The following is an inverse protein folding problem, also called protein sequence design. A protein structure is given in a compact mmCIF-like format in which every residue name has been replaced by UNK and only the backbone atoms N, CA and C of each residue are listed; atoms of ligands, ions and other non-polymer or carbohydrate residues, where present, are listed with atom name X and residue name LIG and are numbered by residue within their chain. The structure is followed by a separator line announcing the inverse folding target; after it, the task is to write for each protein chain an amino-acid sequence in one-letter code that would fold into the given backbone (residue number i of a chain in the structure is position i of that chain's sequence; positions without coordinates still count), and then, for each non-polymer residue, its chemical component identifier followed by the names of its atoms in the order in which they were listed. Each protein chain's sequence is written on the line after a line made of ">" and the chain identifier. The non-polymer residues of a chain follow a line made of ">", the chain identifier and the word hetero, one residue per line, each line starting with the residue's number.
data_IF_767238458107
#
_entry.id   IF_767238458107
#
_cell.length_a   1.000
_cell.length_b   1.000
_cell.length_c   1.000
_cell.angle_alpha   90.00
_cell.angle_beta   90.00
_cell.angle_gamma   90.00
#
_symmetry.space_group_name_H-M   'P 1'
#
loop_
_entity.id
_entity.type
_entity.pdbx_description
1 polymer ?
#
# COMPACT_ATOMS: atom_id res chain seq x y z
N UNK A 1 -15.07 1.10 5.48
CA UNK A 1 -16.00 1.38 4.17
C UNK A 1 -16.62 0.44 3.78
N UNK A 2 -18.22 0.47 3.26
CA UNK A 2 -18.42 -0.68 2.44
C UNK A 2 -17.29 -0.79 1.19
N UNK A 3 -17.53 -1.94 0.34
CA UNK A 3 -16.92 -2.18 -1.18
C UNK A 3 -17.82 -1.92 -2.15
N UNK A 4 -18.18 -0.76 -2.44
CA UNK A 4 -19.07 -0.48 -3.27
C UNK A 4 -18.73 0.02 -4.09
N UNK A 5 -19.96 0.56 -5.30
CA UNK A 5 -19.02 1.05 -6.69
C UNK A 5 -18.36 2.33 -6.62
N UNK A 6 -19.13 3.21 -5.45
CA UNK A 6 -19.05 4.46 -5.44
C UNK A 6 -17.32 4.60 -4.53
N UNK A 7 -16.68 3.48 -4.01
CA UNK A 7 -15.56 3.57 -3.53
C UNK A 7 -14.84 2.80 -4.78
N UNK A 8 -15.06 2.15 -5.53
CA UNK A 8 -14.46 1.51 -6.61
C UNK A 8 -14.35 2.96 -7.74
N UNK A 9 -14.97 3.37 -7.93
CA UNK A 9 -15.00 4.62 -9.13
C UNK A 9 -13.78 5.98 -8.37
N UNK A 10 -13.77 5.76 -7.00
CA UNK A 10 -12.82 6.78 -6.29
C UNK A 10 -11.33 5.99 -6.63
N UNK A 11 -11.02 4.99 -6.09
CA UNK A 11 -9.50 4.00 -6.76
C UNK A 11 -9.43 4.28 -7.86
N UNK A 12 -10.07 4.01 -8.79
CA UNK A 12 -10.19 4.30 -10.50
C UNK A 12 -10.00 5.38 -11.03
N UNK A 13 -10.24 6.52 -10.27
CA UNK A 13 -10.05 8.31 -10.51
C UNK A 13 -8.93 8.53 -9.89
N UNK A 14 -8.41 7.28 -9.01
CA UNK A 14 -6.72 7.65 -8.24
C UNK A 14 -7.03 8.02 -6.96
N UNK A 15 -8.33 7.73 -6.19
CA UNK A 15 -7.87 7.64 -4.49
C UNK A 15 -6.75 6.44 -4.15
N UNK A 16 -5.86 6.96 -3.55
CA UNK A 16 -5.21 5.99 -3.12
C UNK A 16 -4.64 6.08 -0.94
N UNK A 17 -4.23 4.94 -0.30
CA UNK A 17 -4.31 4.77 0.62
C UNK A 17 -3.16 5.98 1.10
N UNK A 18 -3.82 6.57 2.35
CA UNK A 18 -2.47 7.75 2.66
C UNK A 18 -1.38 6.73 3.51
N UNK A 19 -0.01 7.46 2.92
CA UNK A 19 1.26 6.69 3.83
C UNK A 19 1.16 7.40 5.04
N UNK A 20 1.61 6.45 5.66
CA UNK A 20 1.63 6.84 7.35
C UNK A 20 2.85 5.98 7.71
N UNK A 21 3.97 7.33 8.33
CA UNK A 21 5.25 6.38 8.92
C UNK A 21 4.66 5.86 10.19
N UNK A 22 5.10 4.92 10.32
CA UNK A 22 4.88 3.82 11.78
C UNK A 22 5.62 4.22 12.90
N UNK A 23 5.02 4.53 14.09
CA UNK A 23 5.82 4.34 15.65
C UNK A 23 7.28 3.74 15.43
N UNK A 24 7.51 4.27 16.44
CA UNK A 24 8.94 3.24 17.05
C UNK A 24 8.28 1.75 17.61
N UNK A 25 8.93 0.51 16.63
CA UNK A 25 9.03 -0.57 16.51
C UNK A 25 9.53 -1.37 17.73
N UNK A 26 10.57 -1.01 17.49
CA UNK A 26 12.03 -1.79 18.06
C UNK A 26 12.56 -1.21 18.88
N UNK A 27 13.36 -1.71 20.19
CA UNK A 27 13.83 -0.54 21.60
C UNK A 27 15.27 -0.67 21.14
N UNK A 28 15.85 -2.30 19.97
CA UNK A 28 16.80 -1.57 20.11
C UNK A 28 17.19 -0.61 18.68
N UNK A 29 17.84 0.28 19.10
CA UNK A 29 18.46 1.57 18.30
C UNK A 29 19.13 1.38 16.72
N UNK A 30 19.64 0.17 16.82
CA UNK A 30 20.51 -0.23 15.22
C UNK A 30 19.07 -1.06 14.75
N UNK A 31 18.07 -1.37 14.93
CA UNK A 31 17.01 -2.49 14.30
C UNK A 31 16.07 -1.04 13.77
N UNK A 32 15.78 -0.50 14.94
CA UNK A 32 15.15 0.86 14.51
C UNK A 32 15.75 1.41 13.44
N UNK A 33 16.62 1.62 13.35
CA UNK A 33 17.20 2.66 12.23
C UNK A 33 16.78 2.26 11.01
N UNK A 34 17.46 0.55 10.79
CA UNK A 34 17.45 0.19 9.80
C UNK A 34 15.81 0.09 9.36
N UNK A 35 14.94 -0.34 10.66
CA UNK A 35 12.96 -0.12 10.07
C UNK A 35 12.82 1.60 9.16
N UNK A 36 13.16 2.21 10.10
CA UNK A 36 12.96 3.75 9.91
C UNK A 36 13.69 3.94 7.99
N UNK A 37 14.79 3.58 7.72
CA UNK A 37 15.35 3.87 6.44
C UNK A 37 14.74 2.88 5.50
N UNK A 38 14.48 1.48 5.35
CA UNK A 38 13.39 0.87 4.85
C UNK A 38 12.18 1.29 4.75
N UNK A 39 11.94 1.57 5.42
CA UNK A 39 10.03 2.46 5.49
C UNK A 39 10.47 3.76 4.53
N UNK A 40 11.14 4.80 4.63
CA UNK A 40 11.32 6.01 3.70
C UNK A 40 11.45 5.32 2.69
N UNK A 41 12.44 4.32 2.03
CA UNK A 41 12.35 3.64 0.80
C UNK A 41 11.36 3.31 0.35
N UNK A 42 10.50 2.30 1.03
CA UNK A 42 9.60 1.51 0.90
C UNK A 42 8.34 3.22 0.76
N UNK A 43 7.99 3.97 1.68
CA UNK A 43 7.30 5.36 1.36
C UNK A 43 7.38 6.14 -0.23
N UNK A 44 8.55 6.29 -0.54
CA UNK A 44 9.02 6.46 -2.22
C UNK A 44 9.07 5.60 -2.95
N UNK A 45 9.04 4.04 -3.01
CA UNK A 45 8.54 3.56 -3.95
C UNK A 45 7.31 3.13 -4.29
N UNK A 46 6.48 3.25 -2.89
CA UNK A 46 5.10 3.57 -3.63
C UNK A 46 4.56 4.61 -4.28
N UNK A 47 4.67 5.75 -3.47
CA UNK A 47 4.41 7.08 -4.42
C UNK A 47 4.21 7.07 -5.95
N UNK A 48 5.81 6.33 -6.56
CA UNK A 48 5.87 6.21 -7.35
C UNK A 48 5.40 4.93 -8.14
N UNK A 49 4.96 3.93 -7.51
CA UNK A 49 3.85 3.10 -7.87
C UNK A 49 2.39 3.79 -8.30
N UNK A 50 2.54 4.42 -7.47
CA UNK A 50 1.10 5.65 -7.85
C UNK A 50 1.21 6.37 -8.70
N UNK A 51 1.87 6.95 -9.29
CA UNK A 51 2.14 8.09 -10.01
C UNK A 51 1.45 8.10 -11.21
N UNK A 52 0.81 9.10 -11.35
CA UNK A 52 -0.66 9.05 -12.43
C UNK A 52 -0.47 8.77 -13.98
N UNK A 53 1.40 9.62 -14.01
CA UNK A 53 2.23 9.13 -15.75
C UNK A 53 2.26 7.52 -15.44
N UNK A 54 2.12 6.83 -16.36
CA UNK A 54 2.44 5.66 -16.08
C UNK A 54 4.10 5.04 -16.51
N UNK A 55 4.63 6.30 -17.33
CA UNK A 55 6.19 6.39 -17.18
C UNK A 55 7.17 6.65 -16.63
N UNK A 56 6.67 7.37 -15.20
CA UNK A 56 6.98 7.40 -13.43
C UNK A 56 7.41 6.38 -12.73
N UNK A 57 6.12 5.62 -13.01
CA UNK A 57 5.54 3.80 -12.32
C UNK A 57 7.29 3.28 -12.60
N UNK A 58 7.59 2.17 -11.44
CA UNK A 58 9.14 1.48 -11.54
C UNK A 58 8.66 0.37 -12.31
N UNK A 59 9.85 0.34 -13.14
CA UNK A 59 9.24 -1.41 -13.66
C UNK A 59 9.43 -2.71 -12.86
N UNK A 60 9.13 -3.35 -13.67
CA UNK A 60 8.96 -5.21 -13.14
C UNK A 60 10.37 -5.49 -11.93
N UNK A 61 11.57 -5.08 -13.20
CA UNK A 61 12.68 -5.51 -12.80
C UNK A 61 13.51 -4.30 -12.06
N UNK A 62 13.14 -3.30 -11.70
CA UNK A 62 13.50 -2.47 -10.86
C UNK A 62 12.76 -2.36 -9.20
N UNK A 63 11.38 -2.80 -9.26
CA UNK A 63 11.06 -3.67 -8.14
C UNK A 63 11.32 -4.92 -7.70
N UNK A 64 11.88 -5.80 -8.15
CA UNK A 64 12.67 -6.92 -8.08
C UNK A 64 13.87 -6.59 -7.22
N UNK A 65 14.70 -5.44 -7.84
CA UNK A 65 15.87 -5.26 -7.22
C UNK A 65 15.77 -4.39 -5.65
N UNK A 66 14.91 -3.66 -5.68
CA UNK A 66 14.48 -3.11 -4.30
C UNK A 66 13.98 -3.94 -3.34
N UNK A 67 13.05 -5.10 -3.86
CA UNK A 67 12.70 -5.98 -3.10
C UNK A 67 14.18 -7.07 -2.33
N UNK A 68 14.84 -7.48 -3.17
CA UNK A 68 15.94 -8.27 -3.39
C UNK A 68 16.91 -7.55 -2.35
N UNK A 69 17.38 -6.16 -2.51
CA UNK A 69 18.35 -5.85 -1.52
C UNK A 69 17.34 -5.37 -0.17
N UNK A 70 16.15 -5.25 0.14
CA UNK A 70 15.76 -5.03 1.47
C UNK A 70 15.82 -6.89 1.85
N UNK A 71 15.12 -7.54 1.30
CA UNK A 71 15.11 -8.77 1.93
C UNK A 71 15.76 -9.58 2.87
N UNK A 72 17.17 -9.04 3.22
CA UNK A 72 18.41 -9.37 3.95
C UNK A 72 18.51 -8.03 5.34
N UNK A 73 17.76 -6.78 5.07
CA UNK A 73 18.04 -5.79 6.24
C UNK A 73 16.90 -5.86 7.29
N UNK A 74 15.45 -6.51 6.54
CA UNK A 74 14.25 -6.46 7.37
C UNK A 74 14.38 -6.82 8.64
N UNK A 75 14.38 -6.44 9.87
CA UNK A 75 14.08 -7.04 11.46
C UNK A 75 12.91 -8.27 11.24
N UNK A 76 13.77 -9.59 11.47
CA UNK A 76 12.74 -10.67 11.35
C UNK A 76 11.74 -11.02 12.68
N UNK A 77 12.20 -10.30 14.05
CA UNK A 77 11.09 -10.17 15.12
C UNK A 77 9.58 -10.11 14.91
N UNK A 78 9.11 -10.68 15.49
CA UNK A 78 7.89 -10.55 15.18
C UNK A 78 7.72 -9.06 16.38
N UNK A 79 6.49 -8.31 15.16
CA UNK A 79 5.70 -6.50 15.94
C UNK A 79 5.04 -7.36 16.98
N UNK A 80 5.54 -6.66 18.04
CA UNK A 80 4.03 -6.85 19.50
C UNK A 80 2.94 -6.10 19.06
N UNK A 81 2.08 -7.46 19.12
CA UNK A 81 0.55 -6.68 18.60
C UNK A 81 -0.04 -5.28 19.29
N UNK A 82 0.99 -4.85 20.40
CA UNK A 82 0.37 -3.57 21.02
C UNK A 82 1.03 -2.28 20.36
N UNK A 83 1.82 -2.54 19.21
CA UNK A 83 2.78 -1.68 18.76
C UNK A 83 2.35 -1.82 16.96
N UNK A 84 1.21 -3.02 16.94
CA UNK A 84 0.14 -2.75 15.57
C UNK A 84 -0.20 -1.41 15.52
N UNK A 85 -0.57 -0.63 14.75
CA UNK A 85 -1.30 0.17 14.42
C UNK A 85 -2.44 -0.61 14.40
N UNK A 86 -3.34 -1.16 15.61
CA UNK A 86 -4.78 -1.83 15.27
C UNK A 86 -5.66 -0.97 15.34
N UNK A 87 -7.25 -1.08 14.47
CA UNK A 87 -7.08 -2.71 13.48
C UNK A 87 -6.50 -2.14 12.14
N UNK A 88 -5.65 -3.14 11.86
CA UNK A 88 -4.68 -3.47 10.00
C UNK A 88 -5.93 -4.06 9.58
N UNK A 89 -7.49 -3.34 9.60
CA UNK A 89 -9.02 -3.48 8.75
C UNK A 89 -9.71 -3.89 9.92
N UNK A 90 -10.61 -3.32 10.36
CA UNK A 90 -11.41 -3.87 10.92
C UNK A 90 -12.28 -3.85 9.48
N UNK A 91 -12.35 -5.32 8.90
CA UNK A 91 -13.62 -5.94 8.03
C UNK A 91 -14.59 -5.13 8.56
N UNK A 92 -15.10 -4.26 7.29
CA UNK A 92 -16.60 -3.19 7.34
C UNK A 92 -17.73 -4.97 7.30
N UNK A 93 -18.72 -4.88 7.94
CA UNK A 93 -19.58 -6.26 8.35
C UNK A 93 -20.09 -6.56 6.84
N UNK A 94 -19.99 -5.40 5.75
CA UNK A 94 -20.68 -5.74 4.32
C UNK A 94 -19.06 -6.44 3.32
N UNK A 95 -18.01 -6.51 3.91
CA UNK A 95 -16.41 -6.97 3.28
C UNK A 95 -16.58 -8.32 2.89
N UNK A 96 -17.76 -8.71 2.58
CA UNK A 96 -17.97 -10.29 1.89
C UNK A 96 -17.64 -9.88 0.49
N UNK A 97 -15.75 -10.64 0.01
CA UNK A 97 -15.87 -10.39 -0.73
C UNK A 97 -16.92 -11.15 -2.04
N UNK A 98 -17.76 -10.97 -2.52
CA UNK A 98 -18.38 -11.58 -3.72
C UNK A 98 -17.98 -11.15 -5.20
N UNK A 99 -17.63 -11.53 -6.05
CA UNK A 99 -17.38 -11.45 -7.42
C UNK A 99 -18.71 -10.44 -7.95
N UNK A 100 -19.09 -9.87 -8.07
CA UNK A 100 -20.11 -8.96 -9.18
C UNK A 100 -19.20 -8.21 -9.99
N UNK A 101 -20.35 -8.01 -11.04
CA UNK A 101 -20.12 -7.46 -12.52
C UNK A 101 -20.24 -6.01 -12.06
N UNK A 102 -19.67 -5.69 -12.17
CA UNK A 102 -19.76 -3.87 -12.55
C UNK A 102 -19.85 -3.69 -13.95
N UNK A 103 -21.30 -3.10 -13.84
CA UNK A 103 -21.64 -3.08 -15.41
C UNK A 103 -21.12 -2.00 -15.84
N UNK A 104 -20.09 -1.79 -16.65
CA UNK A 104 -19.01 -0.66 -16.84
C UNK A 104 -19.78 0.30 -17.99
N UNK A 105 -21.46 0.06 -18.24
CA UNK A 105 -21.07 0.90 -19.38
C UNK A 105 -21.58 2.55 -19.26
N UNK A 106 -21.39 3.14 -18.46
CA UNK A 106 -21.09 4.48 -17.57
C UNK A 106 -19.89 5.18 -17.34
N UNK A 107 -18.94 3.98 -17.50
CA UNK A 107 -17.84 4.43 -16.75
C UNK A 107 -16.44 4.52 -17.63
N UNK A 108 -16.79 4.13 -18.90
CA UNK A 108 -15.42 3.87 -19.26
C UNK A 108 -15.14 5.54 -20.55
N UNK A 109 -15.86 6.13 -20.58
CA UNK A 109 -15.87 7.02 -21.55
C UNK A 109 -14.48 8.33 -20.32
N UNK A 110 -14.86 8.17 -19.35
CA UNK A 110 -13.90 9.01 -18.26
C UNK A 110 -12.66 8.53 -17.95
N UNK A 111 -12.81 6.99 -17.96
CA UNK A 111 -11.30 6.26 -17.62
C UNK A 111 -9.80 5.82 -18.78
N UNK A 112 -10.47 6.53 -19.71
CA UNK A 112 -9.56 6.09 -20.86
C UNK A 112 -9.12 7.60 -20.97
N UNK A 113 -7.65 7.45 -20.53
CA UNK A 113 -6.35 8.33 -20.59
C UNK A 113 -5.08 7.32 -20.44
#
# INVERSE_FOLDING_TARGET
>A
MPHDLELALKICRGLRPELVEVPKIFDDTKKQKIFEDLEKKYLELMKRCWDSDSGKRPTSNELFRNFSEWYGCIPTEPIPENKLITPITQNHPLSCYTSRIIEISECLDDCMI
#
